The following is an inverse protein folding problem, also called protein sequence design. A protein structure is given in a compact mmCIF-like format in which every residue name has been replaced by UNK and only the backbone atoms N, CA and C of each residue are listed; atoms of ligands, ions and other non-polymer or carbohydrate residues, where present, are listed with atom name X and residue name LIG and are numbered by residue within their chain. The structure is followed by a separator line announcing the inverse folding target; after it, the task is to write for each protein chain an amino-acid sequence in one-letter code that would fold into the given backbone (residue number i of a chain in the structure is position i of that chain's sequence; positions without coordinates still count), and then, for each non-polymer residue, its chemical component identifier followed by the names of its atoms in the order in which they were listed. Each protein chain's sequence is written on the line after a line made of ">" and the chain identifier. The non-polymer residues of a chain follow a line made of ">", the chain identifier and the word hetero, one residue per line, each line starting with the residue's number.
data_IF_594369786318
#
_entry.id   IF_594369786318
#
_cell.length_a   1.000
_cell.length_b   1.000
_cell.length_c   1.000
_cell.angle_alpha   90.00
_cell.angle_beta   90.00
_cell.angle_gamma   90.00
#
_symmetry.space_group_name_H-M   'P 1'
#
loop_
_entity.id
_entity.type
_entity.pdbx_description
1 polymer ?
#
# COMPACT_ATOMS: atom_id res chain seq x y z
N UNK A 1 -4.40 1.80 -6.32
CA UNK A 1 -3.69 2.50 -6.61
C UNK A 1 -1.93 2.66 -6.88
N UNK A 2 -1.21 3.18 -7.42
CA UNK A 2 -0.41 2.65 -8.20
C UNK A 2 0.76 4.08 -8.52
N UNK A 3 1.76 3.65 -8.82
CA UNK A 3 3.06 4.65 -8.86
C UNK A 3 3.30 5.62 -7.33
N UNK A 4 3.18 6.91 -7.49
CA UNK A 4 3.05 8.19 -6.40
C UNK A 4 2.14 7.70 -5.54
N UNK A 5 0.69 7.14 -5.70
CA UNK A 5 0.09 7.11 -5.01
C UNK A 5 0.11 5.68 -4.36
N UNK A 6 0.84 5.08 -4.26
CA UNK A 6 1.38 3.72 -3.98
C UNK A 6 2.32 4.46 -2.78
N UNK A 7 2.93 5.06 -3.14
CA UNK A 7 4.23 5.82 -2.19
C UNK A 7 4.05 6.73 -1.41
N UNK A 8 2.41 7.24 -1.51
CA UNK A 8 1.68 8.25 -0.80
C UNK A 8 1.27 7.03 0.42
N UNK A 9 0.65 6.40 0.04
CA UNK A 9 -0.50 5.35 0.87
C UNK A 9 1.07 4.71 1.86
N UNK A 10 2.16 4.30 1.34
CA UNK A 10 3.71 3.37 2.22
C UNK A 10 4.10 4.95 3.10
N UNK A 11 3.53 6.01 3.35
CA UNK A 11 4.39 6.92 4.29
C UNK A 11 3.40 6.65 5.00
N UNK A 12 1.87 6.30 4.87
CA UNK A 12 1.10 6.12 6.00
C UNK A 12 0.83 5.33 7.12
N UNK A 13 1.03 5.30 8.29
CA UNK A 13 1.04 4.43 9.14
C UNK A 13 0.68 3.36 9.30
N UNK A 14 -1.24 3.47 8.81
CA UNK A 14 -1.98 2.37 8.69
C UNK A 14 -2.52 2.51 7.32
N UNK A 15 -2.52 1.33 6.54
CA UNK A 15 -3.35 1.66 4.98
C UNK A 15 -4.53 0.41 4.90
N UNK A 16 -5.36 1.03 4.61
CA UNK A 16 -6.72 0.05 4.41
C UNK A 16 -7.54 0.40 3.38
N UNK A 17 -8.34 -0.81 3.12
CA UNK A 17 -8.34 -1.33 1.69
C UNK A 17 -10.02 -1.81 1.41
N UNK A 18 -10.45 -1.23 -0.17
CA UNK A 18 -11.45 -2.29 -0.30
C UNK A 18 -11.60 -3.38 -0.71
N UNK A 19 -12.18 -4.55 -1.37
CA UNK A 19 -12.06 -5.72 -1.33
C UNK A 19 -11.16 -5.89 -3.25
N UNK A 20 -11.73 -4.68 -3.53
CA UNK A 20 -11.58 -4.49 -4.97
C UNK A 20 -10.24 -3.50 -5.34
N UNK A 21 -9.24 -3.39 -4.58
CA UNK A 21 -8.28 -2.60 -4.52
C UNK A 21 -7.16 -3.21 -5.18
N UNK A 22 -6.46 -2.70 -5.73
CA UNK A 22 -4.86 -3.05 -6.41
C UNK A 22 -3.89 -2.06 -6.39
N UNK A 23 -2.93 -2.45 -6.53
CA UNK A 23 -1.20 -1.79 -5.75
C UNK A 23 -0.35 -2.48 -6.84
N UNK A 24 0.79 -1.66 -7.26
CA UNK A 24 1.51 -2.09 -8.18
C UNK A 24 2.42 -0.45 -8.36
N UNK A 25 3.79 -0.81 -8.31
CA UNK A 25 4.52 0.12 -9.06
C UNK A 25 4.92 0.20 -10.85
N UNK A 26 4.01 0.89 -11.63
CA UNK A 26 4.32 0.56 -13.18
C UNK A 26 5.46 0.24 -13.86
N UNK A 27 6.68 1.22 -12.78
CA UNK A 27 7.85 2.20 -13.70
C UNK A 27 8.46 0.91 -14.45
N UNK A 28 8.56 -0.50 -14.14
CA UNK A 28 9.50 -1.15 -15.19
C UNK A 28 8.58 -0.84 -16.91
N UNK A 29 7.60 -0.97 -16.89
CA UNK A 29 6.77 -1.15 -17.94
C UNK A 29 6.79 0.20 -18.81
N UNK A 30 7.60 1.80 -18.02
CA UNK A 30 7.38 2.74 -17.96
C UNK A 30 8.84 3.21 -18.81
N UNK A 31 9.83 2.26 -17.87
CA UNK A 31 11.41 2.73 -18.26
C UNK A 31 11.60 3.58 -17.03
N UNK A 32 10.99 3.58 -16.50
CA UNK A 32 11.38 4.97 -14.74
C UNK A 32 11.10 3.69 -13.62
N UNK A 33 11.45 4.31 -12.66
CA UNK A 33 11.84 3.81 -11.15
C UNK A 33 10.84 4.54 -10.28
N UNK A 34 10.67 4.23 -9.30
CA UNK A 34 9.74 4.76 -8.12
C UNK A 34 10.59 6.44 -7.47
N UNK A 35 10.22 7.86 -7.50
CA UNK A 35 11.09 8.57 -6.44
C UNK A 35 10.42 9.01 -5.22
N UNK A 36 9.32 8.91 -4.96
CA UNK A 36 9.10 8.49 -3.41
C UNK A 36 9.07 8.20 -2.39
N UNK A 37 10.34 8.06 -2.44
CA UNK A 37 11.12 6.83 -1.46
C UNK A 37 10.52 5.12 -1.32
N UNK A 38 9.16 4.99 -2.84
CA UNK A 38 9.14 3.79 -2.66
C UNK A 38 9.94 2.31 -2.18
N UNK A 39 10.91 2.95 -3.18
CA UNK A 39 12.03 1.79 -3.09
C UNK A 39 12.56 1.28 -1.94
N UNK A 40 12.16 2.62 -0.79
CA UNK A 40 12.99 2.16 0.45
C UNK A 40 11.50 1.61 1.27
N UNK A 41 10.80 2.30 1.56
CA UNK A 41 9.58 1.94 2.16
C UNK A 41 9.00 0.51 1.89
N UNK A 42 8.76 0.14 0.57
CA UNK A 42 8.08 -1.14 -0.06
C UNK A 42 8.71 -2.26 0.79
N UNK A 43 10.36 -2.32 0.59
CA UNK A 43 10.76 -3.19 0.79
C UNK A 43 11.04 -3.45 2.48
N UNK A 44 10.86 -2.55 2.95
CA UNK A 44 11.22 -2.91 4.59
C UNK A 44 9.34 -2.91 5.10
N UNK A 45 8.70 -2.94 4.44
CA UNK A 45 6.96 -3.46 4.65
C UNK A 45 6.88 -4.77 4.61
N UNK A 46 7.11 -5.07 2.96
CA UNK A 46 6.84 -6.72 2.51
C UNK A 46 7.77 -7.44 2.69
N UNK A 47 9.16 -7.14 3.10
CA UNK A 47 10.90 -7.92 2.19
C UNK A 47 11.03 -7.33 0.87
N UNK A 48 12.47 -7.91 0.96
CA UNK A 48 12.95 -7.53 -0.26
C UNK A 48 12.38 -8.25 -1.52
N UNK A 49 12.35 -9.65 -1.01
CA UNK A 49 11.79 -10.44 -2.45
C UNK A 49 10.81 -9.63 -3.17
N UNK A 50 9.26 -9.75 -1.85
CA UNK A 50 8.45 -9.72 -2.52
C UNK A 50 8.43 -7.95 -3.38
N UNK A 51 9.13 -7.02 -2.58
CA UNK A 51 9.16 -5.86 -3.01
C UNK A 51 9.92 -5.34 -4.65
N UNK A 52 11.10 -6.81 -4.55
CA UNK A 52 12.00 -6.40 -6.26
C UNK A 52 11.19 -7.48 -6.82
N UNK A 53 10.00 -8.53 -6.92
CA UNK A 53 8.61 -8.92 -7.76
C UNK A 53 8.17 -8.13 -8.18
N UNK A 54 7.44 -7.22 -7.29
CA UNK A 54 6.24 -5.42 -7.56
C UNK A 54 7.63 -4.61 -8.77
N UNK A 55 8.43 -4.32 -8.45
CA UNK A 55 9.48 -3.19 -9.39
C UNK A 55 9.95 -3.91 -10.09
N UNK A 56 10.36 -5.50 -10.87
CA UNK A 56 10.90 -5.68 -11.78
C UNK A 56 9.39 -6.08 -13.01
N UNK A 57 8.87 -6.73 -12.06
CA UNK A 57 7.37 -7.22 -12.81
C UNK A 57 6.13 -6.06 -13.45
N UNK A 58 6.43 -4.95 -12.58
CA UNK A 58 5.52 -4.24 -12.66
C UNK A 58 4.14 -5.11 -12.19
N UNK A 59 3.85 -6.44 -11.47
CA UNK A 59 2.62 -6.79 -10.90
C UNK A 59 1.82 -6.13 -10.62
N UNK A 60 0.36 -6.66 -10.72
CA UNK A 60 -0.24 -6.07 -9.73
C UNK A 60 -0.80 -7.00 -8.63
N UNK A 61 -0.65 -6.14 -7.48
CA UNK A 61 -1.15 -6.87 -6.43
C UNK A 61 -2.58 -6.88 -5.63
N UNK A 62 -3.48 -7.31 -5.72
CA UNK A 62 -5.02 -7.37 -5.27
C UNK A 62 -5.18 -6.88 -3.93
N UNK A 63 -6.41 -6.95 -2.86
CA UNK A 63 -6.18 -6.76 -2.04
C UNK A 63 -6.16 -8.10 -0.60
N UNK A 64 -6.47 -8.95 -1.20
CA UNK A 64 -6.23 -10.25 -0.87
C UNK A 64 -5.04 -10.67 -0.43
N UNK A 65 -3.95 -10.23 -1.50
CA UNK A 65 -2.77 -10.93 -1.35
C UNK A 65 -1.83 -9.51 -0.56
N UNK A 66 -2.35 -8.38 -1.03
CA UNK A 66 -1.65 -7.42 -0.19
C UNK A 66 -1.82 -7.41 1.71
N UNK A 67 -3.24 -7.70 1.78
CA UNK A 67 -2.95 -7.90 3.13
C UNK A 67 -1.92 -9.21 3.64
N UNK A 68 -1.77 -10.00 2.77
CA UNK A 68 -1.32 -11.53 3.21
C UNK A 68 0.45 -11.07 2.79
N UNK A 69 0.62 -10.03 2.42
CA UNK A 69 2.14 -9.45 1.96
C UNK A 69 2.87 -8.35 3.82
N UNK A 70 1.53 -7.90 4.29
CA UNK A 70 1.93 -6.86 4.51
C UNK A 70 1.52 -5.52 4.32
N UNK A 71 1.13 -5.47 3.01
CA UNK A 71 1.02 -4.19 2.35
C UNK A 71 -0.18 -3.34 3.14
N UNK A 72 -1.05 -3.60 3.04
CA UNK A 72 -2.49 -3.54 3.80
C UNK A 72 -2.70 -4.00 5.29
N UNK A 73 -3.42 -2.88 5.68
CA UNK A 73 -3.27 -3.79 7.71
C UNK A 73 -5.06 -4.62 7.78
N UNK A 74 -6.22 -3.68 6.80
CA UNK A 74 -7.48 -4.22 6.71
C UNK A 74 -7.84 -4.18 5.66
N UNK A 75 -8.95 -4.71 5.59
CA UNK A 75 -9.73 -4.71 4.00
C UNK A 75 -11.31 -4.41 4.54
N UNK A 76 -12.07 -3.37 4.37
CA UNK A 76 -13.13 -3.20 4.44
C UNK A 76 -14.26 -3.06 2.88
N UNK A 77 -15.36 -3.21 3.28
CA UNK A 77 -16.34 -3.36 2.99
C UNK A 77 -16.72 -2.78 1.34
N UNK A 78 -16.63 -1.37 1.49
CA UNK A 78 -16.80 -0.64 0.31
C UNK A 78 -16.16 0.83 1.06
N UNK A 79 -15.80 2.17 -0.09
CA UNK A 79 -15.35 3.41 0.58
C UNK A 79 -15.90 4.22 1.15
N UNK A 80 -16.99 3.71 1.92
CA UNK A 80 -17.85 4.24 3.13
C UNK A 80 -17.34 3.66 4.19
N UNK A 81 -16.88 2.59 4.30
CA UNK A 81 -16.29 2.30 5.33
C UNK A 81 -15.35 2.48 5.42
N UNK A 82 -14.03 2.34 4.33
CA UNK A 82 -13.01 2.67 4.32
C UNK A 82 -12.92 4.34 5.14
N UNK A 83 -13.14 5.08 4.69
CA UNK A 83 -13.26 6.35 5.19
C UNK A 83 -13.53 6.09 6.95
N UNK A 84 -14.70 6.10 7.58
CA UNK A 84 -15.68 5.71 8.82
C UNK A 84 -14.05 4.82 9.29
N UNK A 85 -13.73 3.81 8.60
CA UNK A 85 -12.52 3.11 9.40
C UNK A 85 -11.84 3.95 9.69
N UNK A 86 -11.25 4.81 8.96
CA UNK A 86 -9.94 5.80 8.60
C UNK A 86 -10.23 6.65 10.15
N UNK A 87 -11.26 7.17 10.19
CA UNK A 87 -11.65 8.25 10.82
C UNK A 87 -11.82 7.74 12.10
N UNK A 88 -12.30 6.26 12.58
CA UNK A 88 -11.86 5.66 13.62
C UNK A 88 -10.61 5.47 14.52
N UNK A 89 -9.37 4.83 13.12
CA UNK A 89 -8.37 4.91 13.47
C UNK A 89 -7.55 5.56 14.10
N UNK A 90 -7.41 7.26 13.23
CA UNK A 90 -6.91 8.38 13.68
C UNK A 90 -7.41 8.97 14.51
N UNK A 91 -8.91 9.03 14.96
CA UNK A 91 -9.02 9.68 16.58
C UNK A 91 -8.93 8.92 17.64
N UNK A 92 -8.67 7.44 17.76
CA UNK A 92 -8.41 5.96 19.09
C UNK A 92 -6.91 6.38 18.96
N UNK A 93 -5.83 7.10 18.41
CA UNK A 93 -4.80 6.71 18.23
C UNK A 93 -4.37 8.16 19.25
N UNK A 94 -5.04 9.07 20.36
CA UNK A 94 -4.83 9.76 20.42
C UNK A 94 -4.10 10.14 21.92
N UNK A 95 -3.37 8.86 21.53
CA UNK A 95 -2.36 8.92 23.28
C UNK A 95 -1.33 7.51 22.98
N UNK A 96 0.08 7.71 22.14
CA UNK A 96 1.46 7.66 22.21
C UNK A 96 1.86 8.95 21.42
N UNK A 97 2.01 9.66 21.77
CA UNK A 97 3.58 10.72 21.70
C UNK A 97 3.75 11.19 22.95
#
# INVERSE_FOLDING_TARGET
>A
CFGGALDLALSCKTRIATPNASFSHPGANLGIITGWSGTQRLPRLIGESKASEMFFTAKRVDAPEALRIGLIDEICGDNVDVLERAVTLCTSQKTTL
#
